data_IF_165615581924
#
_entry.id   IF_165615581924
#
_cell.length_a   1.000
_cell.length_b   1.000
_cell.length_c   1.000
_cell.angle_alpha   90.00
_cell.angle_beta   90.00
_cell.angle_gamma   90.00
#
_symmetry.space_group_name_H-M   'P 1'
#
loop_
_entity.id
_entity.type
_entity.pdbx_description
1 polymer ?
#
# COMPACT_ATOMS: atom_id res chain seq x y z
N UNK A 1 5.86 -29.26 -2.37
CA UNK A 1 4.92 -28.27 -3.27
C UNK A 1 4.62 -27.42 -2.42
N UNK A 2 4.02 -27.53 -1.01
CA UNK A 2 4.22 -26.14 -0.29
C UNK A 2 5.31 -25.33 0.38
N UNK A 3 6.16 -26.27 0.54
CA UNK A 3 7.33 -25.29 1.03
C UNK A 3 7.61 -24.32 -0.32
N UNK A 4 7.24 -25.31 -1.61
CA UNK A 4 8.02 -24.40 -2.34
C UNK A 4 7.13 -23.06 -2.94
N UNK A 5 6.10 -23.33 -2.76
CA UNK A 5 5.05 -22.18 -3.12
C UNK A 5 5.31 -20.94 -1.82
N UNK A 6 5.26 -21.71 -0.74
CA UNK A 6 5.77 -20.30 0.38
C UNK A 6 6.85 -19.65 0.12
N UNK A 7 8.36 -20.39 -0.32
CA UNK A 7 9.78 -19.50 -0.58
C UNK A 7 9.26 -18.53 -1.95
N UNK A 8 7.89 -18.59 -2.93
CA UNK A 8 8.21 -17.94 -4.16
C UNK A 8 7.35 -16.89 -3.86
N UNK A 9 5.90 -17.22 -3.15
CA UNK A 9 5.62 -16.31 -2.11
C UNK A 9 6.35 -14.76 -1.43
N UNK A 10 7.09 -15.42 -0.25
CA UNK A 10 7.96 -14.80 0.58
C UNK A 10 8.87 -13.85 -0.68
N UNK A 11 9.54 -14.26 -1.78
CA UNK A 11 10.51 -14.08 -2.93
C UNK A 11 9.61 -13.03 -3.63
N UNK A 12 8.50 -12.80 -3.97
CA UNK A 12 7.64 -12.13 -4.67
C UNK A 12 7.12 -10.73 -3.51
N UNK A 13 7.09 -11.05 -2.78
CA UNK A 13 6.76 -9.89 -1.65
C UNK A 13 8.20 -9.10 -0.87
N UNK A 14 9.07 -9.95 -1.18
CA UNK A 14 10.46 -9.05 -0.63
C UNK A 14 10.85 -8.09 -2.28
N UNK A 15 10.65 -8.78 -3.04
CA UNK A 15 11.20 -7.96 -4.67
C UNK A 15 9.83 -6.65 -4.89
N UNK A 16 8.52 -7.25 -4.20
CA UNK A 16 7.69 -5.91 -4.04
C UNK A 16 8.01 -5.23 -2.87
N UNK A 17 8.36 -5.05 -1.81
CA UNK A 17 9.10 -4.41 -0.35
C UNK A 17 10.03 -3.56 -1.31
N UNK A 18 10.92 -4.26 -1.99
CA UNK A 18 12.15 -3.70 -2.24
C UNK A 18 11.83 -2.85 -3.56
N UNK A 19 11.08 -2.85 -4.54
CA UNK A 19 10.47 -1.88 -5.27
C UNK A 19 9.65 -0.81 -4.89
N UNK A 20 8.85 -0.74 -4.07
CA UNK A 20 7.98 0.16 -3.14
C UNK A 20 8.78 0.78 -2.58
N UNK A 21 9.76 0.64 -1.92
CA UNK A 21 11.09 1.46 -1.19
C UNK A 21 11.69 2.48 -2.00
N UNK A 22 12.19 1.59 -3.48
CA UNK A 22 12.65 2.54 -4.52
C UNK A 22 11.60 3.42 -5.52
N UNK A 23 10.59 3.31 -5.27
CA UNK A 23 9.46 4.14 -5.81
C UNK A 23 9.49 5.55 -4.61
N UNK A 24 9.09 4.48 -3.13
CA UNK A 24 8.99 5.69 -2.14
C UNK A 24 9.77 6.67 -1.92
N UNK A 25 10.78 6.68 -2.25
CA UNK A 25 12.50 7.22 -1.78
C UNK A 25 13.27 7.89 -2.77
N UNK A 26 13.17 7.08 -3.57
CA UNK A 26 14.38 7.28 -5.01
C UNK A 26 13.71 7.37 -5.82
N UNK A 27 12.55 7.07 -6.36
CA UNK A 27 12.00 7.89 -7.73
C UNK A 27 12.01 9.44 -8.49
N UNK A 28 12.79 9.83 -9.63
CA UNK A 28 13.03 10.96 -9.72
C UNK A 28 11.64 11.22 -10.28
N UNK A 29 10.81 10.60 -10.95
CA UNK A 29 9.54 10.90 -10.96
C UNK A 29 8.75 11.85 -10.20
N UNK A 30 8.55 11.25 -9.17
CA UNK A 30 7.87 11.58 -7.91
C UNK A 30 8.61 13.17 -7.45
N UNK A 31 9.74 13.54 -7.90
CA UNK A 31 10.47 14.38 -7.26
C UNK A 31 11.33 13.97 -6.18
N UNK A 32 12.09 12.82 -5.93
CA UNK A 32 12.51 12.39 -4.41
C UNK A 32 14.24 12.84 -4.56
N UNK A 33 14.86 13.17 -5.44
CA UNK A 33 16.48 13.62 -5.51
C UNK A 33 16.43 14.59 -4.98
N UNK A 34 15.32 15.82 -4.71
CA UNK A 34 16.22 16.82 -3.62
C UNK A 34 15.41 16.98 -2.40
N UNK A 35 16.43 16.83 -1.49
CA UNK A 35 15.62 17.18 0.18
C UNK A 35 15.35 18.80 -0.12
N UNK A 36 14.65 18.66 0.64
CA UNK A 36 14.14 19.88 1.28
C UNK A 36 14.75 20.65 2.42
N UNK A 37 15.20 22.13 2.49
CA UNK A 37 15.58 22.34 3.38
C UNK A 37 15.05 22.24 4.54
N UNK A 38 13.70 22.55 4.57
CA UNK A 38 12.79 22.16 5.74
C UNK A 38 11.75 21.11 5.80
N UNK A 39 11.40 20.78 7.34
CA UNK A 39 10.40 19.79 7.14
C UNK A 39 9.28 20.21 6.13
N UNK A 40 8.48 19.57 5.47
CA UNK A 40 7.11 19.46 5.15
C UNK A 40 6.16 18.72 5.68
N UNK A 41 5.20 18.95 6.10
CA UNK A 41 4.17 18.52 6.36
C UNK A 41 2.50 18.63 5.81
N UNK A 42 1.64 18.11 5.60
CA UNK A 42 0.49 18.34 5.50
C UNK A 42 -0.38 17.79 6.39
N UNK A 43 -1.50 18.09 7.57
CA UNK A 43 -2.17 17.53 8.17
C UNK A 43 -3.94 17.92 7.64
N UNK A 44 -3.69 18.36 6.62
CA UNK A 44 -5.10 18.79 6.01
C UNK A 44 -5.84 18.11 5.06
N UNK A 45 -6.58 17.14 6.01
CA UNK A 45 -7.28 16.28 4.56
C UNK A 45 -7.82 16.48 3.77
N UNK A 46 -7.74 16.05 2.56
CA UNK A 46 -8.22 16.80 0.92
C UNK A 46 -7.41 18.20 0.73
N UNK A 47 -6.70 18.58 1.26
CA UNK A 47 -5.76 19.79 0.65
C UNK A 47 -5.01 19.23 -0.59
N UNK A 48 -3.95 18.21 -0.72
CA UNK A 48 -3.84 17.71 -1.76
C UNK A 48 -4.87 17.72 -3.33
N UNK A 49 -5.20 16.81 -2.59
CA UNK A 49 -6.88 16.30 -3.79
C UNK A 49 -7.53 17.86 -4.38
N UNK A 50 -7.81 18.94 -3.47
CA UNK A 50 -8.28 20.38 -3.56
C UNK A 50 -7.29 20.94 -4.42
N UNK A 51 -6.30 21.11 -4.02
CA UNK A 51 -4.65 21.49 -4.87
C UNK A 51 -4.96 21.12 -6.16
N UNK A 52 -4.63 20.01 -6.47
CA UNK A 52 -4.54 19.73 -7.85
C UNK A 52 -6.03 19.72 -8.80
N UNK A 53 -7.43 19.70 -7.84
CA UNK A 53 -8.26 19.62 -8.77
C UNK A 53 -8.58 21.01 -9.26
N UNK A 54 -8.45 22.24 -8.30
CA UNK A 54 -8.35 23.79 -8.83
C UNK A 54 -7.25 24.11 -9.32
N UNK A 55 -6.29 23.09 -9.83
CA UNK A 55 -4.45 23.36 -10.75
C UNK A 55 -4.43 22.99 -11.54
N UNK A 56 -6.11 21.99 -12.17
CA UNK A 56 -6.22 20.88 -12.89
C UNK A 56 -5.40 20.93 -14.31
N UNK A 57 -6.11 22.82 -14.66
CA UNK A 57 -5.48 23.16 -16.18
C UNK A 57 -3.84 23.16 -16.71
N UNK A 58 -3.24 23.60 -15.37
CA UNK A 58 -1.80 24.01 -15.32
C UNK A 58 -1.03 22.84 -14.83
N UNK A 59 -1.66 21.73 -14.06
CA UNK A 59 -0.59 20.51 -13.39
C UNK A 59 -0.57 19.29 -14.92
N UNK A 60 -1.77 19.63 -15.23
CA UNK A 60 -2.27 18.38 -15.93
C UNK A 60 -3.38 16.86 -15.16
N UNK A 61 -4.29 16.79 -15.59
CA UNK A 61 -5.16 15.59 -14.82
C UNK A 61 -4.15 14.48 -14.82
N UNK A 62 -3.34 14.50 -15.63
CA UNK A 62 -2.98 13.08 -15.52
C UNK A 62 -1.78 12.62 -14.34
N UNK A 63 -1.15 14.19 -14.30
CA UNK A 63 -0.16 13.64 -12.93
C UNK A 63 -1.28 13.93 -11.71
N UNK A 64 -2.69 14.43 -11.39
CA UNK A 64 -3.10 14.08 -10.46
C UNK A 64 -3.58 12.88 -10.23
N UNK A 65 -4.38 11.77 -11.60
CA UNK A 65 -4.68 10.42 -11.77
C UNK A 65 -3.75 9.84 -11.03
N UNK A 66 -2.22 10.07 -11.57
CA UNK A 66 -0.70 9.44 -11.33
C UNK A 66 -0.96 9.37 -9.90
N UNK A 67 -0.70 11.04 -9.21
CA UNK A 67 -0.46 10.57 -7.82
C UNK A 67 -1.83 10.24 -6.93
N UNK A 68 -3.01 10.18 -7.20
CA UNK A 68 -4.23 9.26 -6.47
C UNK A 68 -3.78 7.99 -6.56
N UNK A 69 -3.92 7.45 -7.69
CA UNK A 69 -4.36 6.00 -8.44
C UNK A 69 -2.66 5.24 -7.94
N UNK A 70 -2.11 5.93 -8.25
CA UNK A 70 -0.39 5.55 -8.12
C UNK A 70 -0.22 4.97 -6.53
N UNK A 71 -0.72 6.18 -5.50
CA UNK A 71 -0.69 5.67 -4.02
C UNK A 71 -1.77 4.63 -3.28
N UNK A 72 -2.56 4.56 -4.19
CA UNK A 72 -3.51 3.36 -3.96
C UNK A 72 -3.21 2.23 -4.57
N UNK A 73 -2.57 2.11 -5.93
CA UNK A 73 -2.19 0.92 -6.20
C UNK A 73 -0.62 0.23 -6.25
N UNK A 74 0.06 1.33 -5.48
CA UNK A 74 1.63 0.63 -4.77
C UNK A 74 1.38 -0.06 -3.29
N UNK A 75 0.34 0.13 -2.66
CA UNK A 75 -0.37 -0.16 -1.33
C UNK A 75 -1.56 -1.56 -2.27
N UNK A 76 -1.54 -1.73 -3.14
CA UNK A 76 -2.84 -2.70 -3.26
C UNK A 76 -1.73 -4.55 -2.71
N UNK A 77 -0.67 -4.27 -3.92
CA UNK A 77 -0.07 -5.78 -2.98
C UNK A 77 0.18 -6.39 -1.96
N UNK A 78 0.52 -5.38 -1.08
CA UNK A 78 0.03 -5.44 0.33
C UNK A 78 -0.71 -6.12 0.78
N UNK A 79 -1.87 -5.59 0.62
CA UNK A 79 -3.12 -5.96 1.19
C UNK A 79 -3.80 -7.24 0.50
N UNK A 80 -2.82 -7.28 -0.41
CA UNK A 80 -2.81 -8.87 -0.95
C UNK A 80 -2.21 -10.13 -0.75
N UNK A 81 -0.53 -9.53 -0.48
CA UNK A 81 0.27 -10.63 -0.62
C UNK A 81 0.21 -10.66 0.63
N UNK A 82 0.07 -9.85 1.96
CA UNK A 82 0.26 -10.14 3.39
C UNK A 82 -0.78 -11.44 3.88
N UNK A 83 -2.05 -11.16 3.57
CA UNK A 83 -2.93 -12.47 4.19
C UNK A 83 -2.62 -13.67 3.78
N UNK A 84 -2.21 -13.53 2.38
CA UNK A 84 -1.75 -15.10 1.63
C UNK A 84 -0.52 -15.76 2.14
N UNK A 85 0.21 -14.53 2.47
CA UNK A 85 1.41 -15.58 3.45
C UNK A 85 1.50 -15.95 4.33
N UNK A 86 0.98 -15.02 5.47
CA UNK A 86 0.49 -15.47 6.99
C UNK A 86 -0.62 -16.76 6.53
N UNK A 87 -1.76 -17.30 6.00
CA UNK A 87 -2.15 -18.04 6.01
C UNK A 87 -1.32 -19.28 5.42
N UNK A 88 -0.44 -19.38 4.64
CA UNK A 88 0.34 -20.40 3.68
C UNK A 88 1.43 -21.08 5.59
N UNK A 89 1.87 -19.79 6.07
CA UNK A 89 3.21 -19.99 7.05
C UNK A 89 2.37 -20.46 8.49
N UNK A 90 0.94 -19.88 9.10
CA UNK A 90 0.41 -20.39 10.02
C UNK A 90 -1.13 -21.24 9.70
N UNK A 91 -0.54 -22.17 9.61
CA UNK A 91 -2.27 -23.92 9.11
C UNK A 91 -3.00 -23.37 11.04
N UNK A 92 -2.63 -23.00 11.85
CA UNK A 92 -3.52 -22.94 12.78
C UNK A 92 -3.86 -22.14 13.99
N UNK A 93 -3.83 -21.17 13.52
CA UNK A 93 -4.55 -20.34 15.04
C UNK A 93 -5.30 -19.08 14.90
N UNK A 94 -4.85 -18.33 13.85
CA UNK A 94 -5.85 -16.58 14.14
C UNK A 94 -7.09 -16.30 13.27
N UNK A 95 -6.82 -17.08 12.00
CA UNK A 95 -7.82 -16.85 11.51
C UNK A 95 -8.79 -17.98 10.62
N UNK A 96 -8.91 -18.68 11.32
CA UNK A 96 -9.47 -19.88 10.92
C UNK A 96 -11.12 -19.35 11.30
N UNK A 97 -11.50 -19.57 10.10
CA UNK A 97 -13.24 -17.92 9.81
C UNK A 97 -13.41 -16.89 10.41
N UNK A 98 -12.71 -16.25 10.57
CA UNK A 98 -12.96 -14.60 10.78
C UNK A 98 -11.97 -13.93 10.11
N UNK A 99 -12.92 -13.76 9.19
CA UNK A 99 -12.24 -12.97 7.48
C UNK A 99 -12.06 -11.22 8.24
N UNK A 100 -13.02 -10.87 9.16
CA UNK A 100 -13.49 -9.56 9.83
C UNK A 100 -11.96 -8.96 10.38
N UNK A 101 -11.74 -9.92 11.55
CA UNK A 101 -10.43 -9.99 12.13
C UNK A 101 -9.06 -9.65 11.33
N UNK A 102 -8.98 -10.42 10.23
CA UNK A 102 -7.81 -11.05 9.60
C UNK A 102 -8.11 -9.59 8.62
N UNK A 103 -9.11 -9.47 7.93
CA UNK A 103 -9.19 -7.31 7.51
C UNK A 103 -9.18 -6.24 8.43
N UNK A 104 -9.04 -6.01 9.40
CA UNK A 104 -8.85 -5.21 10.29
C UNK A 104 -7.16 -5.20 10.97
N UNK A 105 -7.01 -6.54 11.32
CA UNK A 105 -5.44 -6.61 11.11
C UNK A 105 -4.57 -6.29 10.31
N UNK A 106 -4.97 -6.72 8.57
CA UNK A 106 -4.41 -6.42 7.83
C UNK A 106 -4.32 -5.05 7.33
N UNK A 107 -5.59 -4.52 7.72
CA UNK A 107 -5.40 -2.47 7.56
C UNK A 107 -4.65 -2.22 8.60
N UNK A 108 -4.84 -2.48 9.34
CA UNK A 108 -3.68 -1.91 10.39
C UNK A 108 -2.52 -1.96 9.98
N UNK A 109 -2.32 -3.17 10.19
CA UNK A 109 -0.71 -3.31 9.59
C UNK A 109 0.04 -2.07 8.37
N UNK A 110 -0.74 -2.15 7.65
CA UNK A 110 -0.74 -1.38 6.40
C UNK A 110 -0.43 0.23 6.43
N UNK A 111 -1.70 0.50 7.57
CA UNK A 111 -2.15 2.04 8.25
C UNK A 111 -0.55 2.27 8.98
N UNK A 112 -0.06 0.89 9.81
CA UNK A 112 1.23 1.61 9.94
C UNK A 112 2.31 1.35 9.40
N UNK A 113 2.43 0.58 8.55
CA UNK A 113 3.68 0.84 7.43
C UNK A 113 3.45 2.06 6.77
N UNK A 114 2.11 2.72 6.43
CA UNK A 114 2.23 3.91 5.36
C UNK A 114 2.72 5.12 6.42
N UNK A 115 2.03 4.99 7.59
CA UNK A 115 2.97 6.17 8.64
C UNK A 115 4.15 6.21 9.00
N UNK A 116 4.69 4.88 9.02
CA UNK A 116 6.14 4.95 9.18
C UNK A 116 7.01 5.26 8.01
N UNK A 117 6.77 4.64 6.50
CA UNK A 117 6.83 5.38 5.29
C UNK A 117 7.13 7.23 4.96
N UNK A 118 5.88 7.69 5.81
CA UNK A 118 5.85 9.20 5.60
C UNK A 118 6.53 9.72 7.05
N UNK A 119 6.88 9.78 7.74
CA UNK A 119 7.62 9.50 9.07
C UNK A 119 8.86 9.46 8.44
N UNK A 120 9.31 8.55 7.79
CA UNK A 120 10.80 8.47 7.40
C UNK A 120 11.28 9.55 5.76
N UNK A 121 9.80 9.89 5.21
CA UNK A 121 10.10 10.81 4.41
C UNK A 121 10.41 12.17 4.87
N UNK A 122 9.65 12.33 5.82
CA UNK A 122 9.62 13.86 6.82
C UNK A 122 10.90 13.81 7.04
N UNK A 123 11.47 12.85 8.10
CA UNK A 123 12.69 12.90 8.89
C UNK A 123 14.33 12.89 8.10
N UNK A 124 13.85 11.91 6.78
CA UNK A 124 15.04 11.98 5.73
C UNK A 124 14.83 13.30 4.72
N UNK A 125 13.56 14.63 5.02
CA UNK A 125 13.52 15.28 4.03
C UNK A 125 13.64 15.13 2.50
N UNK A 126 13.18 13.96 2.06
CA UNK A 126 13.27 13.14 0.70
C UNK A 126 11.45 13.34 0.14
N UNK A 127 10.39 13.89 1.46
CA UNK A 127 8.75 14.02 0.85
C UNK A 127 8.50 14.80 1.52
N UNK A 128 7.39 14.98 1.75
CA UNK A 128 6.12 15.97 2.66
C UNK A 128 5.83 14.84 3.39
N UNK A 129 5.42 14.80 4.52
CA UNK A 129 4.16 14.18 5.36
C UNK A 129 2.82 14.41 4.92
N UNK A 130 2.06 13.48 4.93
CA UNK A 130 0.94 13.86 4.01
C UNK A 130 -0.21 12.91 4.49
N UNK A 131 -1.30 13.71 5.25
CA UNK A 131 -2.30 12.46 5.53
C UNK A 131 -3.35 12.22 4.51
N UNK A 132 -3.44 12.86 3.38
CA UNK A 132 -4.19 12.22 2.43
C UNK A 132 -3.11 11.01 1.52
N UNK A 133 -1.96 11.34 1.40
CA UNK A 133 -1.25 9.90 0.79
C UNK A 133 -1.71 8.77 2.29
N UNK A 134 -1.37 8.91 3.40
CA UNK A 134 -1.38 7.89 4.57
C UNK A 134 -2.93 7.18 4.46
N UNK A 135 -4.29 7.77 3.77
CA UNK A 135 -5.04 7.47 3.65
C UNK A 135 -5.51 6.96 2.13
N UNK A 136 -5.06 7.24 1.43
CA UNK A 136 -4.83 6.33 -0.61
C UNK A 136 -4.07 5.26 -0.08
N UNK A 137 -2.86 5.06 0.47
CA UNK A 137 -2.10 4.04 1.17
C UNK A 137 -2.41 3.15 1.73
N UNK A 138 -3.56 3.52 2.31
CA UNK A 138 -4.32 2.23 3.28
C UNK A 138 -5.38 1.73 2.81
N UNK A 139 -6.15 2.87 1.97
CA UNK A 139 -7.38 2.33 0.99
C UNK A 139 -6.87 1.47 0.08
N UNK A 140 -5.43 1.71 -0.52
CA UNK A 140 -5.18 0.77 -1.35
C UNK A 140 -4.94 -0.45 -0.56
N UNK A 141 -4.28 -0.87 0.71
CA UNK A 141 -4.34 -2.06 1.51
C UNK A 141 -5.59 -2.35 1.67
N UNK A 142 -6.63 -1.83 1.97
CA UNK A 142 -8.63 -2.26 1.81
C UNK A 142 -8.48 -3.01 0.80
N UNK A 143 -8.30 -2.58 -0.64
CA UNK A 143 -8.65 -3.12 -1.81
C UNK A 143 -8.29 -4.42 -2.28
N UNK A 144 -6.64 -4.15 -2.32
CA UNK A 144 -6.04 -5.09 -1.97
C UNK A 144 -6.22 -6.55 -1.40
N UNK A 145 -7.11 -6.26 0.09
CA UNK A 145 -7.67 -7.12 0.90
C UNK A 145 -8.79 -7.83 0.14
N UNK A 146 -9.63 -6.92 -0.35
CA UNK A 146 -11.02 -7.18 -1.16
C UNK A 146 -10.70 -7.77 -2.15
N UNK A 147 -9.61 -8.01 -2.66
CA UNK A 147 -9.23 -8.65 -3.98
C UNK A 147 -8.59 -10.17 -4.11
N UNK A 148 -7.84 -10.20 -2.75
CA UNK A 148 -7.72 -11.43 -1.77
C UNK A 148 -9.07 -12.02 -1.80
N UNK A 149 -9.69 -11.68 -0.68
CA UNK A 149 -11.00 -12.54 -0.04
C UNK A 149 -12.34 -12.77 -1.27
N UNK A 150 -11.66 -12.20 -2.41
CA UNK A 150 -12.56 -12.34 -3.39
C UNK A 150 -12.09 -13.62 -4.52
N UNK A 151 -10.82 -13.69 -4.67
CA UNK A 151 -9.91 -14.97 -5.19
C UNK A 151 -10.26 -16.32 -4.62
N UNK A 152 -10.40 -16.16 -2.82
CA UNK A 152 -10.09 -17.05 -2.22
C UNK A 152 -11.54 -17.45 -2.02
N UNK A 153 -12.68 -16.70 -2.40
CA UNK A 153 -13.94 -17.53 -2.60
C UNK A 153 -13.97 -17.80 -3.76
N UNK A 154 -13.13 -17.40 -4.73
CA UNK A 154 -13.72 -18.22 -6.13
C UNK A 154 -12.96 -19.47 -6.14
N UNK A 155 -11.55 -19.70 -5.61
CA UNK A 155 -10.85 -20.98 -5.63
C UNK A 155 -11.77 -21.71 -4.83
N UNK A 156 -11.99 -21.14 -3.62
CA UNK A 156 -13.07 -22.13 -2.85
C UNK A 156 -14.15 -22.90 -3.55
N UNK A 157 -14.77 -22.35 -4.31
CA UNK A 157 -16.07 -22.93 -4.84
C UNK A 157 -15.13 -23.71 -5.81
N UNK A 158 -14.29 -23.78 -6.92
CA UNK A 158 -14.00 -24.60 -7.92
C UNK A 158 -13.40 -25.57 -7.26
N UNK A 159 -12.54 -25.56 -6.13
CA UNK A 159 -11.60 -26.93 -5.49
C UNK A 159 -12.75 -27.69 -4.49
N UNK A 160 -14.05 -27.45 -4.75
CA UNK A 160 -15.33 -28.19 -4.22
C UNK A 160 -15.52 -29.19 -4.86
N UNK A 161 -15.25 -29.36 -6.28
CA UNK A 161 -15.68 -30.33 -7.37
C UNK A 161 -14.43 -31.21 -7.51
#
# INVERSE_FOLDING_TARGET
MKRFISNVLTLCFICYMILLVYFLFFSEEYGRTEHYETYKYNFELGREIKRYWNNREQIGILLFVINIIGNVAVFMPFGFLVPVMYREQRKDVVFRGHYFRSFIFVTFLGFLFSLAVETVQLVTKVGCFDVDDLLLNTSGVVLGYIIYYICKKIIGVFGKR
#
